data_IF_051367840151
#
_entry.id   IF_051367840151
#
_cell.length_a   1.000
_cell.length_b   1.000
_cell.length_c   1.000
_cell.angle_alpha   90.00
_cell.angle_beta   90.00
_cell.angle_gamma   90.00
#
_symmetry.space_group_name_H-M   'P 1'
#
loop_
_entity.id
_entity.type
_entity.pdbx_description
1 polymer ?
#
# COMPACT_ATOMS: atom_id res chain seq x y z
N UNK A 1 54.91 -44.09 17.73
CA UNK A 1 53.62 -43.57 18.78
C UNK A 1 52.89 -42.19 17.92
N UNK A 2 52.23 -41.86 17.42
CA UNK A 2 50.73 -41.98 17.95
C UNK A 2 50.51 -40.33 17.84
N UNK A 3 49.44 -40.50 17.02
CA UNK A 3 48.15 -39.83 17.15
C UNK A 3 47.97 -37.98 17.26
N UNK A 4 47.51 -37.44 16.40
CA UNK A 4 45.95 -37.52 16.02
C UNK A 4 45.59 -36.51 15.03
N UNK A 5 44.41 -36.69 14.34
CA UNK A 5 43.81 -36.53 13.53
C UNK A 5 42.68 -35.20 14.16
N UNK A 6 41.99 -34.53 13.51
CA UNK A 6 40.74 -34.15 13.27
C UNK A 6 40.99 -32.35 13.67
N UNK A 7 41.17 -31.53 12.30
CA UNK A 7 40.46 -30.56 12.65
C UNK A 7 39.97 -30.31 11.19
N UNK A 8 38.99 -30.47 10.68
CA UNK A 8 38.87 -30.48 9.82
C UNK A 8 36.95 -30.61 9.55
N UNK A 9 36.76 -29.60 10.20
CA UNK A 9 35.09 -29.14 10.42
C UNK A 9 35.46 -27.80 11.08
N UNK A 10 35.04 -26.56 10.19
CA UNK A 10 34.54 -25.23 10.60
C UNK A 10 35.08 -24.38 9.30
N UNK A 11 35.09 -24.69 7.92
CA UNK A 11 35.16 -23.57 6.71
C UNK A 11 33.91 -23.65 5.89
N UNK A 12 32.82 -24.26 6.18
CA UNK A 12 31.63 -24.31 5.46
C UNK A 12 30.27 -23.11 5.87
N UNK A 13 30.48 -22.34 6.19
CA UNK A 13 29.24 -21.40 6.22
C UNK A 13 29.27 -20.19 6.21
N UNK A 14 29.86 -19.51 5.29
CA UNK A 14 29.78 -18.18 4.96
C UNK A 14 29.88 -17.57 3.61
N UNK A 15 29.02 -18.07 2.55
CA UNK A 15 28.97 -17.80 1.29
C UNK A 15 27.40 -17.91 0.82
N UNK A 16 26.48 -17.23 1.82
CA UNK A 16 25.06 -16.78 1.15
C UNK A 16 25.34 -15.23 1.54
N UNK A 17 25.77 -14.27 0.81
CA UNK A 17 25.70 -13.20 -0.08
C UNK A 17 24.49 -13.16 -0.54
N UNK A 18 22.98 -13.79 0.00
CA UNK A 18 22.07 -13.34 -0.88
C UNK A 18 22.16 -11.89 -1.51
N UNK A 19 22.46 -12.17 -2.82
CA UNK A 19 22.76 -10.78 -3.95
C UNK A 19 20.71 -10.94 -3.62
N UNK A 20 20.25 -9.85 -3.62
CA UNK A 20 18.63 -9.14 -3.68
C UNK A 20 18.32 -9.90 -4.84
N UNK A 21 18.14 -11.28 -5.35
CA UNK A 21 16.99 -11.85 -6.11
C UNK A 21 16.16 -11.37 -6.09
N UNK A 22 15.69 -10.81 -7.15
CA UNK A 22 14.03 -10.31 -7.66
C UNK A 22 13.05 -10.95 -7.27
N UNK A 23 12.54 -10.48 -6.13
CA UNK A 23 11.42 -11.89 -5.45
C UNK A 23 10.20 -12.08 -6.82
N UNK A 24 10.04 -10.95 -7.21
CA UNK A 24 9.14 -11.02 -8.24
C UNK A 24 9.25 -10.64 -9.75
N UNK A 25 8.53 -11.35 -10.53
CA UNK A 25 8.73 -11.24 -11.80
C UNK A 25 7.78 -9.91 -11.96
N UNK A 26 6.54 -9.46 -11.82
CA UNK A 26 6.00 -7.99 -11.84
C UNK A 26 5.05 -7.87 -10.76
N UNK A 27 3.95 -7.26 -10.98
CA UNK A 27 3.01 -6.43 -9.78
C UNK A 27 2.33 -7.75 -9.72
N UNK A 28 1.78 -8.34 -11.28
CA UNK A 28 0.39 -9.37 -11.55
C UNK A 28 1.46 -10.51 -10.07
N UNK A 29 2.64 -10.92 -10.55
CA UNK A 29 2.43 -12.29 -9.92
C UNK A 29 3.18 -11.57 -8.37
N UNK A 30 3.42 -10.53 -8.06
CA UNK A 30 3.36 -10.23 -6.40
C UNK A 30 2.43 -10.35 -6.32
N UNK A 31 1.10 -9.98 -6.75
CA UNK A 31 -0.29 -9.83 -6.58
C UNK A 31 -0.93 -11.25 -6.02
N UNK A 32 -0.33 -11.86 -6.93
CA UNK A 32 -0.95 -13.15 -7.27
C UNK A 32 -0.65 -14.11 -5.70
N UNK A 33 0.38 -13.90 -5.39
CA UNK A 33 1.09 -14.74 -4.56
C UNK A 33 0.39 -14.12 -2.87
N UNK A 34 0.26 -12.59 -2.83
CA UNK A 34 -0.22 -11.76 -1.95
C UNK A 34 -1.99 -12.57 -1.68
N UNK A 35 -2.66 -12.42 -2.69
CA UNK A 35 -4.52 -12.58 -2.80
C UNK A 35 -3.89 -13.99 -1.99
N UNK A 36 -3.34 -15.25 -2.83
CA UNK A 36 -3.21 -16.47 -1.76
C UNK A 36 -3.21 -16.52 0.04
N UNK A 37 -2.11 -15.46 0.04
CA UNK A 37 -2.05 -15.36 1.55
C UNK A 37 -3.07 -14.80 2.50
N UNK A 38 -3.67 -13.52 1.63
CA UNK A 38 -4.88 -12.91 2.14
C UNK A 38 -5.98 -13.69 2.45
N UNK A 39 -6.17 -14.80 1.29
CA UNK A 39 -7.47 -15.69 1.17
C UNK A 39 -7.35 -16.72 2.57
N UNK A 40 -6.17 -17.05 2.69
CA UNK A 40 -6.11 -18.25 3.78
C UNK A 40 -5.97 -17.28 5.37
N UNK A 41 -5.65 -15.69 5.16
CA UNK A 41 -5.70 -15.51 6.54
C UNK A 41 -7.16 -15.20 6.69
N UNK A 42 -7.87 -14.78 5.37
CA UNK A 42 -9.25 -14.28 5.69
C UNK A 42 -10.44 -15.56 6.51
N UNK A 43 -9.82 -16.89 5.79
CA UNK A 43 -10.21 -18.08 6.12
C UNK A 43 -10.52 -18.58 7.47
N UNK A 44 -9.18 -18.05 8.24
CA UNK A 44 -8.82 -18.53 9.26
C UNK A 44 -9.14 -17.68 10.33
N UNK A 45 -9.48 -16.44 9.81
CA UNK A 45 -10.36 -15.20 10.93
C UNK A 45 -12.01 -15.00 10.45
N UNK A 46 -12.53 -16.49 9.54
CA UNK A 46 -13.43 -16.65 9.80
C UNK A 46 -14.04 -15.42 8.97
N UNK A 47 -13.62 -14.28 7.90
CA UNK A 47 -13.98 -13.25 7.58
C UNK A 47 -14.89 -13.68 5.78
N UNK A 48 -16.03 -13.77 5.80
CA UNK A 48 -16.48 -14.34 4.47
C UNK A 48 -16.29 -13.80 3.62
N UNK A 49 -15.75 -14.14 2.40
CA UNK A 49 -15.57 -13.50 1.14
C UNK A 49 -16.95 -12.99 0.30
N UNK A 50 -17.22 -11.77 0.51
CA UNK A 50 -18.60 -11.17 -0.01
C UNK A 50 -17.84 -9.78 -0.40
N UNK A 51 -18.57 -8.95 -1.94
CA UNK A 51 -18.45 -8.19 -1.95
C UNK A 51 -19.47 -6.60 -1.33
N UNK A 52 -20.38 -7.59 -0.52
CA UNK A 52 -20.72 -6.21 0.74
C UNK A 52 -20.00 -6.17 1.82
N UNK A 53 -19.07 -7.31 2.07
CA UNK A 53 -18.54 -6.93 3.36
C UNK A 53 -16.81 -6.46 3.10
N UNK A 54 -16.55 -6.99 2.08
CA UNK A 54 -15.04 -6.75 1.75
C UNK A 54 -14.93 -5.22 0.82
N UNK A 55 -13.86 -4.74 0.93
CA UNK A 55 -13.68 -3.75 -0.25
C UNK A 55 -12.30 -3.91 -0.48
N UNK A 56 -11.76 -3.51 -1.56
CA UNK A 56 -10.15 -3.58 -1.49
C UNK A 56 -10.31 -2.08 -2.04
N UNK A 57 -9.18 -1.33 -1.15
CA UNK A 57 -8.76 0.25 -1.39
C UNK A 57 -7.47 0.16 -1.74
N UNK A 58 -6.90 0.63 -2.91
CA UNK A 58 -5.78 0.47 -3.77
C UNK A 58 -4.89 2.39 -3.78
N UNK A 59 -3.78 2.20 -3.42
CA UNK A 59 -3.08 3.21 -3.42
C UNK A 59 -2.48 3.49 -5.24
N UNK A 60 -3.26 4.56 -5.84
CA UNK A 60 -2.60 4.20 -7.37
C UNK A 60 -0.99 4.68 -7.19
N UNK A 61 -0.13 4.17 -8.56
CA UNK A 61 -0.84 4.02 -9.48
C UNK A 61 -0.50 2.24 -9.60
N UNK A 62 0.70 2.09 -8.83
CA UNK A 62 1.47 0.61 -9.03
C UNK A 62 0.10 -0.46 -8.26
N UNK A 63 -0.01 0.19 -6.96
CA UNK A 63 -1.17 -0.39 -5.95
C UNK A 63 -2.60 -0.94 -6.65
N UNK A 64 -2.97 -0.46 -7.69
CA UNK A 64 -4.53 -0.35 -8.76
C UNK A 64 -4.24 -1.92 -9.31
N UNK A 65 -3.07 -2.21 -10.13
CA UNK A 65 -2.57 -3.14 -10.41
C UNK A 65 -2.81 -4.08 -9.48
N UNK A 66 -2.23 -4.45 -8.20
CA UNK A 66 -1.85 -5.20 -7.80
C UNK A 66 -3.60 -5.65 -6.59
N UNK A 67 -4.30 -4.61 -6.21
CA UNK A 67 -5.68 -4.39 -6.39
C UNK A 67 -6.63 -5.08 -7.74
N UNK A 68 -6.36 -5.14 -8.22
CA UNK A 68 -7.43 -5.66 -9.18
C UNK A 68 -7.07 -7.65 -9.21
N UNK A 69 -5.99 -7.97 -9.14
CA UNK A 69 -5.67 -9.26 -9.25
C UNK A 69 -6.36 -9.44 -7.45
N UNK A 70 -5.84 -8.86 -6.57
CA UNK A 70 -6.30 -9.42 -5.29
C UNK A 70 -7.73 -9.33 -5.45
N UNK A 71 -8.91 -8.29 -5.52
CA UNK A 71 -9.77 -8.08 -5.65
C UNK A 71 -10.53 -9.31 -6.74
N UNK A 72 -10.20 -9.74 -7.43
CA UNK A 72 -10.61 -10.85 -8.53
C UNK A 72 -10.56 -12.50 -7.68
N UNK A 73 -9.55 -12.25 -7.00
CA UNK A 73 -9.18 -13.57 -6.53
C UNK A 73 -10.07 -13.67 -5.27
N UNK A 74 -10.19 -12.50 -4.93
CA UNK A 74 -11.33 -12.74 -4.05
C UNK A 74 -12.94 -12.61 -4.08
N UNK A 75 -12.76 -12.51 -5.47
CA UNK A 75 -14.71 -11.96 -5.44
C UNK A 75 -15.18 -10.65 -5.01
N UNK A 76 -14.45 -9.77 -4.56
CA UNK A 76 -14.75 -8.71 -4.25
C UNK A 76 -14.65 -7.40 -4.98
N UNK A 77 -15.08 -6.15 -4.63
CA UNK A 77 -14.61 -4.75 -5.40
C UNK A 77 -13.52 -4.44 -4.96
N UNK A 78 -13.34 -3.16 -6.11
CA UNK A 78 -12.06 -2.33 -6.13
C UNK A 78 -12.27 -0.90 -6.05
N UNK A 79 -11.86 -0.24 -5.56
CA UNK A 79 -11.74 1.25 -5.44
C UNK A 79 -10.23 1.75 -4.99
N UNK A 80 -10.20 3.00 -5.43
CA UNK A 80 -9.19 3.61 -5.04
C UNK A 80 -8.83 5.10 -4.18
N UNK A 81 -8.24 4.86 -3.54
CA UNK A 81 -7.58 5.90 -2.42
C UNK A 81 -6.59 6.51 -3.01
N UNK A 82 -6.84 8.26 -2.96
CA UNK A 82 -5.39 8.87 -3.38
C UNK A 82 -5.16 9.72 -2.35
N UNK A 83 -3.81 9.73 -2.14
CA UNK A 83 -3.31 10.47 -0.95
C UNK A 83 -1.85 11.16 -2.02
N UNK A 84 -1.68 12.14 -1.73
CA UNK A 84 -0.20 12.43 -2.20
C UNK A 84 1.13 12.92 -1.23
N UNK A 85 2.07 12.90 -1.41
CA UNK A 85 2.91 13.45 -0.52
C UNK A 85 3.40 14.85 -0.87
N UNK A 86 3.35 15.54 0.32
CA UNK A 86 4.37 16.94 0.84
C UNK A 86 5.44 16.88 0.57
N UNK A 87 6.52 17.67 -0.24
CA UNK A 87 8.08 17.90 -0.03
C UNK A 87 8.49 19.23 0.71
N UNK A 88 9.30 18.79 1.00
CA UNK A 88 10.17 19.59 2.03
C UNK A 88 10.52 20.94 1.08
N UNK A 89 10.58 22.14 1.27
CA UNK A 89 10.39 23.55 0.97
C UNK A 89 11.83 23.35 -0.02
N UNK A 90 13.15 22.71 0.25
CA UNK A 90 14.08 22.81 -0.76
C UNK A 90 14.34 21.01 -1.01
N UNK A 91 13.50 20.45 -0.67
CA UNK A 91 14.28 19.25 -1.84
C UNK A 91 12.42 18.02 -1.81
N UNK A 92 12.11 18.16 -2.51
CA UNK A 92 10.81 17.94 -3.00
C UNK A 92 10.48 16.24 -3.02
N UNK A 93 11.80 15.66 -2.97
CA UNK A 93 11.75 13.89 -2.78
C UNK A 93 12.09 13.81 -1.73
N UNK A 94 11.95 14.73 -0.25
CA UNK A 94 12.20 14.68 1.11
C UNK A 94 10.70 15.08 1.38
N UNK A 95 9.91 13.74 1.78
CA UNK A 95 8.32 13.88 1.91
C UNK A 95 8.45 14.09 3.83
N UNK A 96 7.68 15.60 3.47
CA UNK A 96 7.18 16.34 5.19
C UNK A 96 6.28 15.32 5.67
N UNK A 97 5.09 14.54 4.47
CA UNK A 97 4.18 14.40 5.03
C UNK A 97 2.98 14.32 4.02
N UNK A 98 1.97 12.81 3.95
CA UNK A 98 0.94 13.14 3.20
C UNK A 98 -0.33 13.48 2.93
N UNK A 99 -1.47 13.86 2.36
CA UNK A 99 -2.27 14.61 2.54
C UNK A 99 -3.22 13.60 1.63
N UNK A 100 -4.50 13.55 2.25
CA UNK A 100 -5.70 13.09 1.26
C UNK A 100 -6.94 14.33 0.61
N UNK A 101 -7.96 13.66 0.17
CA UNK A 101 -9.01 14.82 -0.46
C UNK A 101 -9.33 16.07 0.47
N UNK A 102 -9.84 15.37 1.48
CA UNK A 102 -10.63 16.22 2.88
C UNK A 102 -9.51 16.84 3.50
N UNK A 103 -8.35 16.95 3.05
CA UNK A 103 -7.42 17.93 4.49
C UNK A 103 -6.76 16.87 5.16
N UNK A 104 -7.23 15.44 5.30
CA UNK A 104 -6.08 14.64 6.29
C UNK A 104 -4.93 14.39 6.02
N UNK A 105 -3.95 15.13 6.96
CA UNK A 105 -2.41 14.63 6.87
C UNK A 105 -2.06 14.05 7.56
N UNK A 106 -0.92 13.29 7.07
CA UNK A 106 0.01 12.49 8.02
C UNK A 106 1.24 13.30 7.66
N UNK A 107 1.75 13.81 8.79
CA UNK A 107 3.03 14.75 9.16
C UNK A 107 4.09 13.72 9.25
N UNK A 108 5.09 14.17 8.76
CA UNK A 108 6.16 13.45 9.17
C UNK A 108 6.79 14.23 9.92
N UNK A 109 6.83 14.09 11.35
CA UNK A 109 7.44 15.09 12.84
C UNK A 109 8.55 15.27 12.75
N UNK A 110 8.97 14.21 12.65
CA UNK A 110 10.77 13.98 12.50
C UNK A 110 11.85 15.00 11.47
N UNK A 111 10.76 15.17 9.94
CA UNK A 111 11.50 15.99 9.09
C UNK A 111 11.23 17.37 9.38
N UNK A 112 9.73 17.41 9.40
CA UNK A 112 9.30 18.99 9.99
C UNK A 112 9.83 19.49 10.97
N UNK A 113 10.15 18.85 11.91
CA UNK A 113 11.05 19.72 13.21
C UNK A 113 12.61 19.98 13.21
N UNK A 114 13.10 18.83 12.04
CA UNK A 114 14.60 19.40 12.02
C UNK A 114 14.54 20.50 10.43
N UNK A 115 13.68 20.21 9.72
CA UNK A 115 13.94 21.16 8.46
C UNK A 115 12.91 22.62 9.13
N UNK A 116 12.42 22.49 10.07
CA UNK A 116 11.21 24.21 10.37
C UNK A 116 10.46 24.38 9.25
N UNK A 117 9.82 23.96 8.30
CA UNK A 117 9.46 25.01 7.37
C UNK A 117 8.29 26.22 7.71
N UNK A 118 8.71 27.08 6.79
CA UNK A 118 7.85 28.19 7.19
C UNK A 118 6.24 28.39 7.29
N UNK A 119 5.87 28.52 7.85
CA UNK A 119 4.71 28.63 8.52
C UNK A 119 2.96 28.30 7.84
N UNK A 120 3.52 29.14 6.54
CA UNK A 120 1.87 28.75 5.51
C UNK A 120 2.97 27.89 4.58
N UNK A 121 3.69 27.18 4.68
CA UNK A 121 4.05 26.35 3.73
C UNK A 121 3.83 24.79 2.91
N UNK A 122 2.54 24.61 4.60
CA UNK A 122 2.63 23.00 4.56
C UNK A 122 0.82 23.45 4.42
N UNK A 123 0.56 24.19 4.59
CA UNK A 123 -0.93 24.76 4.32
C UNK A 123 -1.20 24.94 2.91
N UNK A 124 -0.06 25.92 1.97
CA UNK A 124 0.01 26.23 0.79
C UNK A 124 0.27 24.59 0.07
N UNK A 125 0.99 23.78 0.46
CA UNK A 125 0.76 22.51 -0.47
C UNK A 125 -0.34 21.38 -0.03
N UNK A 126 -0.32 21.51 1.10
CA UNK A 126 -1.79 21.14 1.18
C UNK A 126 -3.05 20.93 -0.06
N UNK A 127 -3.06 22.34 0.05
CA UNK A 127 -3.98 23.18 -1.03
C UNK A 127 -3.88 22.67 -2.83
N UNK A 128 -2.19 22.60 -2.72
CA UNK A 128 -1.77 21.91 -4.25
C UNK A 128 -2.40 20.92 -4.17
N UNK A 129 -1.84 19.59 -3.17
CA UNK A 129 -1.90 18.74 -3.41
C UNK A 129 -3.38 17.88 -3.52
N UNK A 130 -4.25 18.40 -2.62
CA UNK A 130 -5.79 18.55 -2.83
C UNK A 130 -6.40 18.60 -4.06
N UNK A 131 -5.75 19.62 -4.68
CA UNK A 131 -6.62 19.99 -5.87
C UNK A 131 -5.88 19.06 -7.59
N UNK A 132 -4.94 18.57 -6.82
CA UNK A 132 -4.23 17.14 -7.48
C UNK A 132 -4.77 16.08 -7.55
N UNK A 133 -5.09 15.46 -6.35
CA UNK A 133 -5.37 14.38 -6.10
C UNK A 133 -7.20 14.51 -6.50
N UNK A 134 -7.81 15.64 -6.68
CA UNK A 134 -9.19 15.68 -7.07
C UNK A 134 -9.43 15.76 -8.32
N UNK A 135 -8.74 15.76 -8.93
CA UNK A 135 -8.27 16.13 -10.78
C UNK A 135 -8.12 14.60 -10.81
N UNK A 136 -6.92 13.68 -10.12
CA UNK A 136 -6.82 11.94 -10.34
C UNK A 136 -7.98 11.15 -10.36
N UNK A 137 -9.05 11.77 -9.03
CA UNK A 137 -9.54 10.95 -8.49
C UNK A 137 -11.22 11.06 -9.55
N UNK A 138 -11.26 12.21 -10.50
CA UNK A 138 -12.43 12.27 -11.40
C UNK A 138 -12.26 11.86 -12.45
N UNK A 139 -10.96 11.30 -13.07
CA UNK A 139 -10.22 10.88 -13.85
C UNK A 139 -10.29 9.32 -13.44
N UNK A 140 -10.13 8.74 -12.47
CA UNK A 140 -9.72 7.50 -12.33
C UNK A 140 -11.23 6.97 -12.32
N UNK A 141 -12.25 7.38 -11.69
CA UNK A 141 -13.34 6.92 -11.09
C UNK A 141 -14.35 8.02 -12.03
N UNK A 142 -15.19 7.68 -13.24
CA UNK A 142 -15.45 8.29 -14.27
C UNK A 142 -17.15 8.28 -13.96
N UNK A 143 -17.67 7.82 -12.91
CA UNK A 143 -18.80 8.32 -11.87
C UNK A 143 -18.48 9.34 -11.52
N UNK A 144 -19.01 10.24 -11.36
CA UNK A 144 -19.11 11.72 -10.30
C UNK A 144 -18.80 11.81 -8.55
N UNK A 145 -19.22 10.51 -8.20
CA UNK A 145 -18.95 10.39 -7.04
C UNK A 145 -17.87 9.65 -6.12
N UNK A 146 -17.61 10.74 -5.06
CA UNK A 146 -16.68 10.10 -4.00
C UNK A 146 -17.08 9.10 -3.65
N UNK A 147 -15.76 8.30 -2.95
CA UNK A 147 -16.04 7.16 -2.27
C UNK A 147 -17.43 7.67 -0.89
N UNK A 148 -18.40 7.10 -1.32
CA UNK A 148 -19.14 7.54 -0.34
C UNK A 148 -19.48 6.68 0.94
N UNK A 149 -19.61 7.65 1.72
CA UNK A 149 -19.15 6.81 3.35
C UNK A 149 -19.41 5.35 3.70
N UNK A 150 -20.68 5.36 2.85
CA UNK A 150 -21.47 3.93 2.94
C UNK A 150 -20.40 3.02 2.37
N UNK A 151 -19.85 3.21 1.21
CA UNK A 151 -19.12 2.18 0.79
C UNK A 151 -18.10 1.38 1.51
N UNK A 152 -17.68 2.15 2.50
CA UNK A 152 -16.78 1.77 3.36
C UNK A 152 -17.02 1.50 5.09
N UNK A 153 -18.18 2.42 5.09
CA UNK A 153 -18.79 1.92 6.56
C UNK A 153 -19.55 0.36 6.93
N UNK A 154 -18.83 -0.20 7.94
CA UNK A 154 -19.49 -1.51 8.42
C UNK A 154 -18.21 -2.49 7.56
N UNK A 155 -17.95 -2.40 6.47
CA UNK A 155 -16.94 -3.25 5.81
C UNK A 155 -15.23 -3.73 6.28
N UNK A 156 -14.70 -5.09 6.11
CA UNK A 156 -13.49 -5.09 6.54
C UNK A 156 -12.78 -4.35 4.86
N UNK A 157 -11.82 -3.61 5.04
CA UNK A 157 -11.32 -2.94 4.27
C UNK A 157 -9.61 -3.20 4.15
N UNK A 158 -9.56 -4.07 2.66
CA UNK A 158 -8.13 -3.92 2.41
C UNK A 158 -7.36 -3.00 1.49
N UNK A 159 -6.46 -2.66 2.65
CA UNK A 159 -5.82 -1.34 2.13
C UNK A 159 -4.41 -1.70 1.20
N UNK A 160 -4.22 -1.82 -0.21
CA UNK A 160 -3.31 -2.15 -0.93
C UNK A 160 -2.66 -1.39 -1.61
N UNK A 161 -1.12 -1.79 -1.82
CA UNK A 161 0.04 -0.74 -2.88
C UNK A 161 0.90 -1.97 -3.28
N UNK A 162 1.69 -1.73 -4.26
CA UNK A 162 2.97 -2.39 -4.82
C UNK A 162 4.06 -2.82 -3.92
N UNK A 163 4.23 -1.81 -3.05
CA UNK A 163 4.88 -1.64 -2.17
C UNK A 163 4.83 -0.57 -1.20
N UNK A 164 5.51 -0.82 -0.10
CA UNK A 164 6.02 0.02 1.23
C UNK A 164 7.36 0.49 0.98
N UNK A 165 7.39 2.05 1.15
CA UNK A 165 9.15 2.74 1.26
C UNK A 165 9.02 3.17 2.97
N UNK A 166 8.99 4.78 2.92
CA UNK A 166 8.65 5.68 4.76
C UNK A 166 6.86 5.15 4.94
N UNK A 167 6.10 4.83 4.08
CA UNK A 167 4.91 4.68 4.33
C UNK A 167 3.62 5.38 4.23
N UNK A 168 4.04 6.63 4.34
CA UNK A 168 3.44 7.87 4.27
C UNK A 168 1.75 8.46 3.73
N UNK A 169 2.36 7.63 2.37
CA UNK A 169 0.99 7.58 1.61
C UNK A 169 -0.03 6.22 2.23
N UNK A 170 0.47 5.24 2.53
CA UNK A 170 -0.24 4.46 3.18
C UNK A 170 -0.97 4.74 4.95
N UNK A 171 -0.38 5.55 5.53
CA UNK A 171 -0.63 6.09 6.72
C UNK A 171 -1.67 7.27 6.44
N UNK A 172 -1.10 7.93 5.94
CA UNK A 172 -2.48 9.08 5.20
C UNK A 172 -3.92 8.43 4.73
N UNK A 173 -3.43 7.40 3.79
CA UNK A 173 -4.79 6.58 3.60
C UNK A 173 -5.07 5.90 5.07
N UNK A 174 -4.76 5.23 6.13
CA UNK A 174 -5.54 4.84 7.10
C UNK A 174 -6.06 5.51 7.91
N UNK A 175 -5.28 6.68 7.80
CA UNK A 175 -6.02 7.92 9.08
C UNK A 175 -7.16 8.87 8.09
N UNK A 176 -7.62 8.49 6.99
CA UNK A 176 -8.79 8.86 6.21
C UNK A 176 -9.81 7.47 6.09
N UNK A 177 -9.52 6.28 6.13
CA UNK A 177 -9.91 5.40 6.07
C UNK A 177 -10.69 4.88 7.69
N UNK A 178 -10.12 5.26 8.69
CA UNK A 178 -11.00 5.02 10.14
C UNK A 178 -12.03 6.24 10.29
N UNK A 179 -11.92 7.54 10.02
CA UNK A 179 -12.61 8.57 9.99
C UNK A 179 -14.18 7.71 9.09
N UNK A 180 -14.08 6.83 8.14
CA UNK A 180 -15.53 6.39 7.57
C UNK A 180 -16.27 5.00 8.45
N UNK A 181 -15.34 4.89 9.43
CA UNK A 181 -15.77 4.10 10.74
C UNK A 181 -16.05 2.85 9.73
N UNK A 182 -14.79 1.52 9.17
CA UNK A 182 -14.93 0.74 8.92
C UNK A 182 -14.88 -0.40 9.93
N UNK A 183 -15.49 -1.52 9.60
CA UNK A 183 -15.44 -2.31 10.79
C UNK A 183 -14.10 -2.98 10.92
N UNK A 184 -13.19 -3.27 9.69
CA UNK A 184 -11.32 -3.87 10.00
C UNK A 184 -11.02 -3.24 9.17
N UNK A 185 -9.63 -2.60 9.11
CA UNK A 185 -8.55 -2.30 8.42
C UNK A 185 -7.36 -3.63 8.25
N UNK A 186 -7.21 -3.92 6.86
CA UNK A 186 -6.33 -5.32 6.80
C UNK A 186 -5.19 -4.18 6.13
N UNK A 187 -3.79 -3.76 6.24
CA UNK A 187 -2.74 -3.17 5.28
C UNK A 187 -2.47 -4.75 4.18
N UNK A 188 -2.53 -4.59 3.02
CA UNK A 188 -1.72 -5.69 2.23
C UNK A 188 -0.88 -5.53 1.76
N UNK A 189 0.51 -6.01 1.30
CA UNK A 189 1.80 -5.21 1.12
C UNK A 189 2.32 -6.60 0.29
N UNK A 190 2.69 -6.43 -0.76
CA UNK A 190 3.73 -7.63 -1.30
C UNK A 190 5.57 -7.49 -0.56
N UNK A 191 6.02 -5.96 -0.61
CA UNK A 191 7.21 -6.01 0.14
C UNK A 191 7.16 -4.94 0.47
N UNK A 192 8.21 -4.62 1.76
CA UNK A 192 7.74 -3.22 2.71
C UNK A 192 9.21 -3.19 3.78
N UNK A 193 10.48 -2.61 3.80
CA UNK A 193 10.93 -2.45 5.13
C UNK A 193 10.46 -2.59 6.30
N UNK A 194 11.39 -3.54 7.04
CA UNK A 194 10.83 -4.22 8.45
C UNK A 194 10.27 -3.37 9.40
N UNK A 195 10.74 -2.19 9.17
CA UNK A 195 10.57 -1.07 10.31
C UNK A 195 9.23 -0.45 10.01
N UNK A 196 9.17 0.09 8.14
CA UNK A 196 7.71 0.84 8.50
C UNK A 196 7.03 -0.44 8.63
N UNK A 197 6.55 -1.78 8.20
CA UNK A 197 5.57 -2.74 8.63
C UNK A 197 5.53 -2.90 9.89
N UNK A 198 6.44 -3.05 10.63
CA UNK A 198 6.25 -2.77 12.32
C UNK A 198 5.54 -2.16 12.49
N UNK A 199 6.16 -0.92 12.45
CA UNK A 199 5.08 0.59 12.71
C UNK A 199 3.70 0.35 12.29
N UNK A 200 3.56 -0.18 10.96
CA UNK A 200 1.84 0.08 10.95
C UNK A 200 1.23 -1.27 11.51
N UNK A 201 2.10 -2.29 11.97
CA UNK A 201 1.53 -3.43 13.18
C UNK A 201 0.85 -3.23 14.23
N UNK A 202 1.72 -2.09 14.65
CA UNK A 202 1.50 -0.79 16.08
C UNK A 202 0.23 0.05 16.35
N UNK A 203 -0.38 0.58 14.96
CA UNK A 203 -1.26 1.48 14.77
C UNK A 203 -2.41 0.68 15.02
N UNK A 204 -2.92 1.17 16.34
CA UNK A 204 -4.03 1.04 17.18
C UNK A 204 -5.51 0.63 16.33
N UNK A 205 -5.37 1.42 14.87
CA UNK A 205 -6.46 1.11 13.97
C UNK A 205 -6.17 0.21 13.24
N UNK A 206 -4.83 -0.34 13.01
CA UNK A 206 -5.20 -1.57 12.08
C UNK A 206 -5.07 -3.14 12.32
N UNK A 207 -5.65 -3.60 12.36
CA UNK A 207 -6.22 -4.99 12.46
C UNK A 207 -5.03 -6.07 12.47
N UNK A 208 -4.86 -5.82 10.92
CA UNK A 208 -3.66 -7.09 10.92
C UNK A 208 -2.96 -6.34 9.58
N UNK A 209 -1.34 -6.92 9.57
CA UNK A 209 -0.82 -6.38 8.16
C UNK A 209 -0.52 -7.17 7.58
N UNK A 210 -0.86 -8.44 6.38
CA UNK A 210 -0.47 -8.75 5.20
C UNK A 210 0.40 -8.76 4.78
N UNK A 211 1.83 -9.16 4.81
CA UNK A 211 3.17 -8.33 4.10
C UNK A 211 3.68 -10.05 3.42
N UNK A 212 4.54 -10.28 2.17
CA UNK A 212 5.04 -11.31 1.43
C UNK A 212 6.10 -11.44 2.20
N UNK A 213 7.04 -10.38 1.95
CA UNK A 213 8.61 -10.09 2.33
C UNK A 213 9.06 -8.75 3.27
N UNK A 214 10.01 -9.14 3.96
CA UNK A 214 10.52 -7.68 4.88
C UNK A 214 12.12 -7.73 4.59
N UNK A 215 12.56 -7.38 3.45
CA UNK A 215 14.05 -8.02 3.59
C UNK A 215 14.93 -7.17 4.46
N UNK A 216 16.16 -7.72 4.67
CA UNK A 216 17.35 -6.49 5.20
C UNK A 216 17.49 -5.05 5.01
N UNK A 217 17.64 -5.08 3.34
CA UNK A 217 18.01 -4.35 3.05
C UNK A 217 17.04 -3.65 1.92
N UNK A 218 16.63 -2.93 2.09
CA UNK A 218 15.47 -1.89 1.18
C UNK A 218 15.80 -0.49 0.91
N UNK A 219 16.34 -0.22 -0.61
CA UNK A 219 16.11 0.80 -1.25
C UNK A 219 15.43 1.28 -2.00
N UNK A 220 14.48 0.64 -2.74
CA UNK A 220 13.09 1.17 -3.33
C UNK A 220 12.19 -0.39 -3.40
N UNK A 221 11.15 0.05 -3.64
CA UNK A 221 10.00 -0.70 -4.11
C UNK A 221 10.66 -1.61 -5.06
N UNK A 222 10.84 -0.71 -6.12
CA UNK A 222 11.28 -1.22 -7.66
C UNK A 222 12.46 -2.05 -7.56
N UNK A 223 13.42 -2.56 -6.51
CA UNK A 223 14.67 -3.57 -6.18
C UNK A 223 14.28 -4.83 -6.66
N UNK A 224 12.64 -5.55 -6.18
CA UNK A 224 12.11 -6.60 -5.79
C UNK A 224 11.10 -6.97 -7.31
N UNK A 225 11.62 -6.51 -7.62
CA UNK A 225 10.57 -7.01 -9.21
C UNK A 225 11.60 -6.81 -10.37
N UNK A 226 11.14 -7.45 -11.15
CA UNK A 226 12.29 -8.02 -12.68
C UNK A 226 11.56 -6.76 -13.48
N UNK A 227 10.40 -6.89 -13.84
CA UNK A 227 9.83 -5.48 -14.26
C UNK A 227 8.89 -4.83 -13.34
N UNK A 228 9.13 -3.64 -13.01
CA UNK A 228 8.68 -2.65 -12.34
C UNK A 228 8.22 -1.54 -13.42
N UNK A 229 8.10 -1.45 -14.51
CA UNK A 229 7.68 -0.82 -15.25
C UNK A 229 6.30 0.34 -15.20
N UNK A 230 6.41 1.59 -15.17
CA UNK A 230 5.67 2.65 -15.02
C UNK A 230 4.03 2.43 -15.09
N UNK A 231 3.61 2.28 -14.33
CA UNK A 231 1.96 2.46 -14.70
C UNK A 231 1.38 3.69 -14.57
N UNK A 232 0.61 3.38 -16.17
CA UNK A 232 -0.22 5.06 -16.34
C UNK A 232 -1.40 5.22 -16.05
N UNK A 233 -1.72 6.55 -15.64
CA UNK A 233 -3.50 6.70 -15.59
C UNK A 233 -4.35 5.97 -16.68
N UNK A 234 -3.76 5.70 -17.67
CA UNK A 234 -4.76 5.12 -18.57
C UNK A 234 -5.09 3.48 -18.18
N UNK A 235 -3.93 2.80 -17.62
CA UNK A 235 -3.91 1.83 -16.99
C UNK A 235 -5.49 1.05 -15.64
N UNK A 236 -4.64 2.70 -15.15
CA UNK A 236 -5.92 2.63 -13.65
C UNK A 236 -6.96 3.19 -14.30
N UNK A 237 -7.57 3.77 -15.32
CA UNK A 237 -8.79 3.85 -15.67
C UNK A 237 -9.41 2.47 -16.24
N UNK A 238 -8.28 1.58 -16.95
CA UNK A 238 -8.83 1.23 -17.77
C UNK A 238 -9.62 -0.56 -16.55
N UNK A 239 -8.95 -0.22 -15.76
CA UNK A 239 -9.00 -1.14 -14.30
C UNK A 239 -9.83 -0.96 -13.82
N UNK A 240 -10.46 0.88 -13.18
CA UNK A 240 -11.41 0.85 -12.92
C UNK A 240 -12.69 0.79 -13.26
N UNK A 241 -12.65 0.53 -14.81
CA UNK A 241 -14.14 0.44 -15.54
C UNK A 241 -15.15 -0.49 -15.67
N UNK A 242 -14.21 -1.96 -14.71
CA UNK A 242 -14.24 -3.65 -14.36
C UNK A 242 -15.27 -3.45 -13.47
N UNK A 243 -15.01 -2.40 -12.29
CA UNK A 243 -15.67 -2.31 -11.26
C UNK A 243 -16.72 -1.06 -11.67
N UNK A 244 -16.87 -0.60 -11.99
CA UNK A 244 -17.98 0.81 -12.00
C UNK A 244 -19.53 -0.13 -13.09
N UNK A 245 -19.15 -1.09 -14.01
CA UNK A 245 -20.00 -1.40 -14.23
C UNK A 245 -20.92 -2.64 -13.29
N UNK A 246 -21.01 -2.61 -12.19
CA UNK A 246 -21.19 -3.38 -11.08
C UNK A 246 -22.12 -2.89 -10.22
N UNK A 247 -22.16 -1.74 -10.71
CA UNK A 247 -23.20 -0.65 -9.50
C UNK A 247 -24.59 -0.45 -10.48
N UNK A 248 -25.02 -0.52 -11.59
CA UNK A 248 -25.56 0.28 -12.01
C UNK A 248 -26.85 -0.98 -12.36
N UNK A 249 -26.38 -2.47 -11.77
CA UNK A 249 -27.44 -3.65 -11.81
C UNK A 249 -28.93 -4.52 -11.06
N UNK A 250 -28.45 -3.23 -9.90
CA UNK A 250 -29.19 -3.10 -8.57
C UNK A 250 -30.23 -2.10 -8.21
N UNK A 251 -30.63 -1.85 -9.43
CA UNK A 251 -32.10 -0.83 -9.24
C UNK A 251 -33.31 -1.80 -9.98
#
# INVERSE_FOLDING_TARGET
MSYDSNNEFCEENNKNSVSADKVFEDREHAARLLGEKLRIYLMKKQIPLSKQRILVLAIPRGGVVTGDVIASQLGVNLDVVVSRKIGAPWNPELAIGAVMHDGTFYPNEVVIDRLNPPQDYIGEQKALQIREIERRLRRFRRSKEYLNYDSIRNKTIILVDDGIATGATVFAAIKWIIKQKPKQIIVAIPVGPRDTIEKLRREEEVDDVVVLTTPLEFWAVGQFYRDFSQVDDDIVVQIMEKYDQGTHNNR
#
